data_IF_316559714801
#
_entry.id   IF_316559714801
#
_cell.length_a   1.000
_cell.length_b   1.000
_cell.length_c   1.000
_cell.angle_alpha   90.00
_cell.angle_beta   90.00
_cell.angle_gamma   90.00
#
_symmetry.space_group_name_H-M   'P 1'
#
loop_
_entity.id
_entity.type
_entity.pdbx_description
1 polymer ?
#
# COMPACT_ATOMS: atom_id res chain seq x y z
N UNK A 1 -34.03 -2.16 -6.18
CA UNK A 1 -33.52 -3.95 -5.78
C UNK A 1 -34.08 -5.11 -7.04
N UNK A 2 -33.28 -5.18 -7.74
CA UNK A 2 -33.85 -6.62 -8.63
C UNK A 2 -33.37 -7.72 -8.17
N UNK A 3 -34.61 -8.53 -8.90
CA UNK A 3 -34.30 -10.18 -8.38
C UNK A 3 -32.80 -10.59 -8.51
N UNK A 4 -32.98 -12.01 -8.36
CA UNK A 4 -31.62 -13.15 -8.86
C UNK A 4 -31.75 -12.90 -10.06
N UNK A 5 -30.45 -13.09 -10.70
CA UNK A 5 -30.51 -12.30 -12.11
C UNK A 5 -28.80 -12.47 -12.42
N UNK A 6 -28.66 -12.45 -13.37
CA UNK A 6 -27.08 -11.72 -13.99
C UNK A 6 -27.21 -10.53 -13.99
N UNK A 7 -25.92 -9.71 -13.31
CA UNK A 7 -25.71 -8.36 -13.34
C UNK A 7 -24.28 -7.77 -13.64
N UNK A 8 -24.21 -6.59 -14.54
CA UNK A 8 -23.05 -6.54 -14.36
C UNK A 8 -22.66 -5.56 -13.58
N UNK A 9 -21.34 -5.65 -12.80
CA UNK A 9 -21.38 -4.61 -11.79
C UNK A 9 -19.85 -3.62 -12.49
N UNK A 10 -20.35 -2.92 -12.46
CA UNK A 10 -19.52 -1.72 -13.44
C UNK A 10 -18.69 -0.45 -12.27
N UNK A 11 -17.97 -0.09 -12.23
CA UNK A 11 -17.07 0.96 -11.47
C UNK A 11 -15.93 1.04 -11.51
N UNK A 12 -14.82 1.87 -10.82
CA UNK A 12 -13.71 2.25 -10.87
C UNK A 12 -13.14 2.68 -9.32
N UNK A 13 -12.12 1.73 -8.86
CA UNK A 13 -11.00 2.68 -7.54
C UNK A 13 -10.48 3.51 -7.87
N UNK A 14 -11.00 4.85 -6.60
CA UNK A 14 -9.98 6.14 -6.78
C UNK A 14 -9.93 6.22 -5.12
N UNK A 15 -8.44 6.73 -5.43
CA UNK A 15 -7.52 6.88 -4.35
C UNK A 15 -7.35 8.26 -3.74
N UNK A 16 -7.73 8.57 -2.28
CA UNK A 16 -8.32 9.74 -1.57
C UNK A 16 -6.77 9.41 -0.56
N UNK A 17 -5.63 10.54 -0.63
CA UNK A 17 -4.83 10.70 0.29
C UNK A 17 -5.24 11.30 1.60
N UNK A 18 -4.99 10.47 2.51
CA UNK A 18 -5.47 10.97 3.94
C UNK A 18 -3.74 11.19 4.97
N UNK A 19 -2.99 10.98 4.65
CA UNK A 19 -1.41 11.38 5.39
C UNK A 19 -0.31 11.03 4.14
N UNK A 20 0.93 12.24 3.79
CA UNK A 20 2.15 11.71 3.33
C UNK A 20 3.28 12.42 3.77
N UNK A 21 4.39 12.05 3.44
CA UNK A 21 5.54 12.11 4.01
C UNK A 21 6.76 11.99 4.03
N UNK A 22 8.21 12.51 4.08
CA UNK A 22 8.89 11.71 3.89
C UNK A 22 9.95 11.78 5.22
N UNK A 23 10.68 10.40 5.86
CA UNK A 23 10.92 10.46 6.64
C UNK A 23 11.95 9.44 6.80
N UNK A 24 12.80 9.89 7.97
CA UNK A 24 14.29 8.70 7.68
C UNK A 24 14.16 7.84 8.98
N UNK A 25 13.87 6.35 8.42
CA UNK A 25 13.87 5.41 9.20
C UNK A 25 15.57 4.77 9.69
N UNK A 26 15.81 4.28 11.04
CA UNK A 26 16.79 3.66 11.45
C UNK A 26 16.93 2.56 11.02
N UNK A 27 17.79 1.65 11.24
CA UNK A 27 17.97 0.12 10.93
C UNK A 27 17.31 -0.38 12.17
N UNK A 28 16.07 -1.74 12.37
CA UNK A 28 15.60 -2.09 12.81
C UNK A 28 14.47 -0.91 13.92
N UNK A 29 14.35 0.30 13.69
CA UNK A 29 13.02 1.28 13.89
C UNK A 29 12.04 1.15 12.94
N UNK A 30 11.22 1.65 14.01
CA UNK A 30 9.40 1.51 13.18
C UNK A 30 9.16 3.07 13.14
N UNK A 31 8.63 3.69 12.07
CA UNK A 31 7.91 4.71 12.14
C UNK A 31 6.61 4.50 11.86
N UNK A 32 5.66 4.75 13.46
CA UNK A 32 4.47 5.00 13.21
C UNK A 32 3.50 5.96 12.92
N UNK A 33 2.79 5.56 11.88
CA UNK A 33 1.69 7.14 11.30
C UNK A 33 0.57 6.62 12.25
N UNK A 34 -0.14 7.81 13.08
CA UNK A 34 -1.32 7.24 14.12
C UNK A 34 -2.38 8.56 13.83
N UNK A 35 -3.36 8.79 14.01
CA UNK A 35 -4.32 9.34 14.36
C UNK A 35 -4.83 9.85 13.04
N UNK A 36 -4.67 9.21 12.00
CA UNK A 36 -5.15 9.40 10.62
C UNK A 36 -6.89 8.84 11.00
N UNK A 37 -8.00 9.82 10.42
CA UNK A 37 -8.86 9.63 10.61
C UNK A 37 -9.76 10.10 9.05
N UNK A 38 -11.13 9.57 8.79
CA UNK A 38 -11.76 9.57 7.39
C UNK A 38 -12.23 11.28 7.47
N UNK A 39 -12.18 11.77 8.68
CA UNK A 39 -12.73 13.26 8.57
C UNK A 39 -11.98 14.45 8.24
N UNK A 40 -10.52 13.88 7.60
CA UNK A 40 -9.75 14.51 7.25
C UNK A 40 -9.67 14.51 5.34
N UNK A 41 -11.04 14.16 5.26
CA UNK A 41 -11.60 14.03 3.73
C UNK A 41 -12.77 14.70 3.73
N UNK A 42 -12.89 15.97 2.38
CA UNK A 42 -14.66 15.95 2.42
C UNK A 42 -15.44 15.51 1.95
N UNK A 43 -16.42 14.94 2.53
CA UNK A 43 -17.42 14.31 1.58
C UNK A 43 -16.81 12.77 2.06
N UNK A 44 -16.26 12.51 3.25
CA UNK A 44 -15.89 10.58 3.60
C UNK A 44 -17.20 10.07 3.81
N UNK A 45 -18.37 10.51 4.42
CA UNK A 45 -19.29 9.88 5.01
C UNK A 45 -20.81 9.51 3.59
N UNK A 46 -20.32 9.69 2.00
CA UNK A 46 -20.58 9.68 1.10
C UNK A 46 -19.78 8.68 0.20
N UNK A 47 -18.99 8.41 0.69
CA UNK A 47 -18.03 8.03 0.27
C UNK A 47 -18.04 5.89 0.33
N UNK A 48 -18.27 5.28 -0.57
CA UNK A 48 -18.51 4.04 -0.73
C UNK A 48 -16.57 3.62 -0.20
N UNK A 49 -15.49 4.29 0.78
CA UNK A 49 -14.62 3.70 0.77
C UNK A 49 -14.18 1.64 1.55
N UNK A 50 -13.72 1.38 0.82
CA UNK A 50 -13.34 -0.15 0.80
C UNK A 50 -12.31 -0.61 1.09
N UNK A 51 -11.29 -0.06 1.07
CA UNK A 51 -9.99 -0.54 1.34
C UNK A 51 -9.25 0.73 1.93
N UNK A 52 -7.80 0.55 2.27
CA UNK A 52 -6.53 0.99 2.32
C UNK A 52 -5.79 1.13 2.01
N UNK A 53 -4.48 2.21 1.22
CA UNK A 53 -3.44 1.59 1.14
C UNK A 53 -2.28 2.05 1.39
N UNK A 54 -1.24 1.55 1.97
CA UNK A 54 0.34 2.75 2.14
C UNK A 54 1.25 2.20 0.83
N UNK A 55 1.37 3.60 0.33
CA UNK A 55 2.34 3.48 -0.78
C UNK A 55 3.72 4.00 -0.61
N UNK A 56 4.94 3.50 -0.98
CA UNK A 56 6.15 3.65 -0.42
C UNK A 56 7.14 3.78 -1.33
N UNK A 57 8.34 4.40 -1.37
CA UNK A 57 9.34 5.00 -2.09
C UNK A 57 10.39 5.26 -1.34
N UNK A 58 11.80 4.24 -1.69
CA UNK A 58 12.84 4.40 -0.81
C UNK A 58 14.03 4.19 -1.51
N UNK A 59 15.25 5.09 -1.33
CA UNK A 59 16.59 5.23 -2.13
C UNK A 59 17.45 3.97 -1.81
N UNK A 60 18.66 3.89 -1.71
CA UNK A 60 19.99 3.58 -0.89
C UNK A 60 20.56 4.87 -0.13
N UNK A 61 21.20 5.06 0.87
CA UNK A 61 21.62 5.91 1.66
C UNK A 61 23.22 5.31 1.75
N UNK A 62 23.57 4.29 1.74
CA UNK A 62 25.03 3.54 2.09
C UNK A 62 26.07 4.16 2.19
N UNK A 63 27.15 3.81 3.07
CA UNK A 63 27.71 5.07 2.61
C UNK A 63 29.76 4.39 2.98
N UNK A 64 30.52 4.48 2.07
CA UNK A 64 32.08 3.69 2.07
C UNK A 64 32.45 3.91 0.60
N UNK A 65 33.77 3.33 0.38
CA UNK A 65 34.41 3.46 -0.45
C UNK A 65 35.44 4.84 -0.88
N UNK A 66 35.19 5.74 0.84
CA UNK A 66 36.00 7.16 0.44
C UNK A 66 37.33 7.14 -0.10
N UNK A 67 38.08 6.25 -0.31
CA UNK A 67 39.58 6.22 -0.92
C UNK A 67 39.40 5.07 -2.14
N UNK A 68 39.28 5.94 -3.51
CA UNK A 68 39.70 5.16 -4.60
C UNK A 68 40.72 4.37 -4.92
N UNK A 69 42.10 4.38 -4.02
CA UNK A 69 43.43 3.50 -3.82
C UNK A 69 43.73 2.33 -2.99
N UNK A 70 42.68 2.99 -1.62
CA UNK A 70 43.24 1.42 -0.24
C UNK A 70 41.65 1.39 -0.29
N UNK A 71 40.49 2.14 -0.14
CA UNK A 71 38.83 1.18 -0.13
C UNK A 71 37.53 2.34 -1.51
N UNK A 72 38.41 1.18 -2.14
CA UNK A 72 37.90 1.95 -3.85
C UNK A 72 35.71 1.33 -3.07
N UNK A 73 35.55 0.77 -2.53
CA UNK A 73 33.76 0.45 -2.13
C UNK A 73 33.77 -0.63 -2.45
N UNK A 74 32.33 -1.02 -2.97
CA UNK A 74 32.03 -2.12 -3.34
C UNK A 74 30.51 -1.99 -4.08
N UNK A 75 29.47 -2.67 -4.33
CA UNK A 75 28.22 -2.58 -4.20
C UNK A 75 27.43 -2.13 -3.06
N UNK A 76 26.50 -1.36 -2.81
CA UNK A 76 25.43 -1.32 -2.09
C UNK A 76 24.41 -2.54 -1.15
N UNK A 77 24.39 -2.92 -0.64
CA UNK A 77 23.82 -4.31 -0.13
C UNK A 77 22.27 -3.96 -0.73
N UNK A 78 21.20 -4.78 -0.07
CA UNK A 78 19.66 -4.79 -0.36
C UNK A 78 18.98 -4.74 1.02
N UNK A 79 18.27 -3.86 1.02
CA UNK A 79 17.61 -3.23 2.14
C UNK A 79 15.93 -3.55 2.13
N UNK A 80 15.34 -4.25 3.42
CA UNK A 80 14.21 -4.49 3.41
C UNK A 80 13.05 -3.88 4.45
N UNK A 81 12.47 -2.74 3.59
CA UNK A 81 11.10 -2.02 4.00
C UNK A 81 9.70 -2.45 4.21
N UNK A 82 8.95 -2.88 5.39
CA UNK A 82 7.88 -3.48 5.72
C UNK A 82 7.23 -2.52 5.66
N UNK A 83 5.51 -1.94 5.22
CA UNK A 83 4.51 -1.33 5.58
C UNK A 83 3.86 -2.40 6.52
N UNK A 84 2.25 -1.92 6.86
CA UNK A 84 1.69 -2.07 7.74
C UNK A 84 0.26 -1.13 7.76
N UNK A 85 -1.01 -1.79 7.02
CA UNK A 85 -1.82 -0.82 6.65
C UNK A 85 -2.80 -1.20 7.93
N UNK A 86 -3.81 -0.70 8.68
CA UNK A 86 -4.86 -1.03 9.80
C UNK A 86 -5.59 -0.02 9.55
N UNK A 87 -6.80 -0.89 9.78
CA UNK A 87 -8.21 0.12 9.98
C UNK A 87 -9.42 -1.02 10.90
N UNK A 88 -10.05 -0.63 11.65
CA UNK A 88 -11.46 -1.55 12.55
C UNK A 88 -10.69 -2.92 12.46
N UNK A 89 -9.77 -3.01 12.65
CA UNK A 89 -9.67 -4.58 12.99
C UNK A 89 -8.72 -5.69 11.70
N UNK A 90 -9.03 -4.33 10.53
CA UNK A 90 -8.46 -5.38 8.95
C UNK A 90 -6.74 -4.53 9.17
N UNK A 91 -5.86 -5.45 8.98
CA UNK A 91 -4.55 -5.09 9.21
C UNK A 91 -4.03 -5.94 7.40
N UNK A 92 -2.71 -5.34 7.13
CA UNK A 92 -2.33 -6.19 5.90
C UNK A 92 -1.18 -5.50 6.20
N UNK A 93 0.53 -6.53 5.76
CA UNK A 93 1.61 -6.16 5.61
C UNK A 93 1.83 -6.40 4.02
N UNK A 94 3.08 -5.63 3.64
CA UNK A 94 4.00 -6.35 2.78
C UNK A 94 5.10 -5.74 2.82
N UNK A 95 6.21 -6.10 2.30
CA UNK A 95 7.71 -5.86 2.09
C UNK A 95 7.88 -5.54 0.58
N UNK A 96 9.24 -4.77 0.33
CA UNK A 96 9.34 -4.47 -0.56
C UNK A 96 10.83 -4.27 -0.66
N UNK A 97 12.11 -4.39 -1.32
CA UNK A 97 13.64 -3.96 -1.27
C UNK A 97 14.11 -3.43 -2.61
N UNK A 98 14.96 -2.39 -2.04
CA UNK A 98 15.76 -1.26 -2.74
C UNK A 98 16.90 -2.44 -3.88
N UNK A 99 17.60 -2.94 -3.55
CA UNK A 99 18.25 -4.09 -4.52
C UNK A 99 19.69 -3.16 -4.87
N UNK A 100 19.84 -2.37 -3.73
CA UNK A 100 21.23 -1.49 -3.98
C UNK A 100 21.18 -0.27 -4.73
N UNK A 101 19.87 0.10 -5.06
CA UNK A 101 19.72 1.33 -5.53
C UNK A 101 18.54 1.85 -5.33
N UNK A 102 16.94 1.39 -5.22
CA UNK A 102 15.70 1.89 -4.75
C UNK A 102 14.70 1.28 -5.37
N UNK A 103 13.77 1.68 -4.73
CA UNK A 103 12.70 0.52 -4.78
C UNK A 103 11.53 1.62 -4.42
N UNK A 104 10.30 0.69 -4.80
CA UNK A 104 8.61 1.06 -4.30
C UNK A 104 8.15 -0.21 -4.23
N UNK A 105 7.09 0.02 -3.00
CA UNK A 105 6.05 -1.14 -3.32
C UNK A 105 4.91 -0.23 -2.57
N UNK A 106 3.68 -1.04 -2.01
CA UNK A 106 2.55 -0.76 -1.62
C UNK A 106 2.00 -1.75 -0.58
N UNK A 107 1.25 -1.68 0.32
CA UNK A 107 0.73 -2.73 1.41
C UNK A 107 -0.36 -1.84 0.96
N UNK A 108 -1.65 -2.83 0.73
CA UNK A 108 -3.32 -2.72 0.38
C UNK A 108 -4.45 -3.81 1.32
N UNK A 109 -4.65 -2.84 2.07
CA UNK A 109 -5.69 -3.62 2.95
C UNK A 109 -7.17 -3.54 2.19
N UNK A 110 -8.50 -4.40 1.74
CA UNK A 110 -9.37 -4.33 1.59
C UNK A 110 -10.59 -5.17 2.15
N UNK A 111 -11.92 -4.40 2.52
CA UNK A 111 -12.94 -5.13 2.94
C UNK A 111 -14.04 -5.36 2.12
N UNK A 112 -13.59 -5.45 0.77
CA UNK A 112 -14.67 -5.79 -0.22
C UNK A 112 -14.30 -7.11 -1.28
N UNK A 113 -15.30 -7.28 -1.99
CA UNK A 113 -15.08 -8.70 -3.11
C UNK A 113 -14.62 -7.68 -4.17
N UNK A 114 -13.28 -7.62 -3.99
CA UNK A 114 -12.63 -6.69 -5.65
C UNK A 114 -12.90 -7.57 -6.60
N UNK A 115 -13.21 -8.58 -6.55
CA UNK A 115 -13.14 -9.99 -7.72
C UNK A 115 -14.75 -9.61 -8.41
N UNK A 116 -15.41 -8.61 -8.02
CA UNK A 116 -16.61 -8.09 -8.41
C UNK A 116 -16.79 -7.04 -9.94
N UNK A 117 -15.42 -6.40 -9.31
CA UNK A 117 -14.94 -5.27 -10.50
C UNK A 117 -15.11 -5.39 -11.97
N UNK A 118 -15.52 -4.65 -12.32
CA UNK A 118 -15.56 -5.01 -13.74
C UNK A 118 -16.55 -6.26 -14.15
N UNK A 119 -17.02 -7.03 -13.26
CA UNK A 119 -17.58 -8.50 -13.33
C UNK A 119 -18.71 -8.87 -13.42
N UNK A 120 -19.20 -9.90 -14.58
CA UNK A 120 -20.96 -10.22 -14.92
C UNK A 120 -20.73 -10.99 -13.36
N UNK A 121 -21.57 -10.65 -12.39
CA UNK A 121 -22.23 -11.86 -11.31
C UNK A 121 -23.24 -12.36 -11.68
N UNK A 122 -23.34 -13.91 -11.75
CA UNK A 122 -24.49 -14.79 -11.76
C UNK A 122 -25.43 -15.20 -10.57
N UNK A 123 -26.44 -15.13 -10.67
CA UNK A 123 -26.99 -15.85 -9.35
C UNK A 123 -27.09 -15.48 -8.23
N UNK A 124 -27.08 -14.00 -8.01
CA UNK A 124 -27.40 -13.26 -7.20
C UNK A 124 -28.19 -12.03 -7.04
N UNK A 125 -28.87 -11.62 -6.30
CA UNK A 125 -29.73 -10.40 -6.14
C UNK A 125 -28.50 -9.36 -6.28
N UNK A 126 -29.36 -8.01 -6.96
CA UNK A 126 -28.78 -6.74 -6.68
C UNK A 126 -28.16 -6.28 -4.80
N UNK A 127 -29.25 -6.71 -3.86
CA UNK A 127 -28.88 -6.51 -2.40
C UNK A 127 -27.52 -7.37 -1.92
N UNK A 128 -27.47 -8.71 -2.53
CA UNK A 128 -26.34 -9.53 -2.52
C UNK A 128 -25.18 -9.10 -3.03
N UNK A 129 -25.59 -8.46 -4.40
CA UNK A 129 -24.05 -7.90 -5.08
C UNK A 129 -24.12 -6.90 -3.69
N UNK A 130 -24.49 -5.71 -3.88
CA UNK A 130 -24.18 -4.26 -2.95
C UNK A 130 -23.63 -4.72 -1.31
N UNK A 131 -23.70 -5.94 -0.74
CA UNK A 131 -23.95 -6.81 0.34
C UNK A 131 -22.05 -7.17 0.47
N UNK A 132 -21.65 -7.29 -0.89
CA UNK A 132 -20.23 -7.80 -1.21
C UNK A 132 -19.15 -6.44 -1.75
N UNK A 133 -19.73 -5.68 -1.84
CA UNK A 133 -19.13 -4.56 -2.59
C UNK A 133 -19.29 -2.86 -2.21
N UNK A 134 -20.38 -2.22 -1.04
CA UNK A 134 -20.66 -1.36 -0.44
C UNK A 134 -20.14 -2.08 1.13
N UNK A 135 -19.16 -0.82 1.55
CA UNK A 135 -18.14 -1.00 2.77
C UNK A 135 -19.74 -0.95 4.16
N UNK A 136 -20.89 -0.57 3.45
CA UNK A 136 -22.37 0.61 4.49
C UNK A 136 -21.36 1.56 5.85
N UNK A 137 -20.41 2.29 5.52
CA UNK A 137 -19.68 2.81 6.11
C UNK A 137 -18.51 2.17 7.07
N UNK A 138 -18.48 1.13 6.81
CA UNK A 138 -17.36 0.39 7.82
C UNK A 138 -15.90 1.19 7.31
N UNK A 139 -15.63 1.37 6.18
CA UNK A 139 -14.63 2.59 5.93
C UNK A 139 -14.19 3.76 6.41
N UNK A 140 -15.20 4.10 7.76
CA UNK A 140 -14.81 5.24 8.22
C UNK A 140 -14.57 5.18 9.84
N UNK A 141 -13.64 6.30 10.08
CA UNK A 141 -13.59 6.63 11.31
C UNK A 141 -11.68 6.44 10.87
N UNK A 142 -10.92 5.69 12.10
CA UNK A 142 -9.25 6.12 12.63
C UNK A 142 -8.66 5.38 11.77
N UNK A 143 -7.44 5.18 11.57
CA UNK A 143 -6.24 4.67 10.32
C UNK A 143 -5.08 4.70 11.21
N UNK A 144 -4.35 3.51 11.31
CA UNK A 144 -2.51 3.71 11.40
C UNK A 144 -1.91 2.88 10.53
N UNK A 145 -0.74 3.36 10.11
CA UNK A 145 -0.12 2.60 9.82
C UNK A 145 1.82 2.43 10.17
N UNK A 146 2.37 1.72 9.97
CA UNK A 146 3.67 1.27 10.57
C UNK A 146 4.26 1.07 9.11
N UNK A 147 5.86 1.58 9.42
CA UNK A 147 6.91 1.39 8.16
C UNK A 147 8.17 0.81 9.31
N UNK A 148 8.42 -0.18 8.59
CA UNK A 148 10.10 -0.34 9.31
C UNK A 148 11.25 -0.81 8.06
N UNK A 149 12.22 -0.48 8.88
CA UNK A 149 13.24 -0.59 7.69
C UNK A 149 14.26 -1.53 8.52
N UNK A 150 15.00 -2.66 7.63
CA UNK A 150 16.00 -3.69 7.76
C UNK A 150 17.17 -3.06 7.35
N UNK A 151 18.12 -2.41 7.03
CA UNK A 151 18.96 -1.93 6.52
C UNK A 151 20.31 -3.53 6.58
N UNK A 152 20.81 -3.30 5.64
CA UNK A 152 22.37 -4.16 5.87
C UNK A 152 23.28 -3.54 4.45
N UNK A 153 24.28 -3.28 4.95
CA UNK A 153 25.37 -2.83 4.41
C UNK A 153 26.18 -3.93 3.67
N UNK A 154 26.38 -3.45 2.34
CA UNK A 154 26.64 -4.44 1.37
C UNK A 154 28.49 -4.26 1.10
N UNK A 155 29.20 -4.67 -0.03
CA UNK A 155 30.17 -4.95 0.17
C UNK A 155 31.23 -4.40 0.04
N UNK A 156 32.36 -4.60 0.73
CA UNK A 156 33.62 -3.96 0.40
C UNK A 156 34.91 -4.68 -0.38
N UNK A 157 35.26 -4.03 -1.48
CA UNK A 157 36.46 -4.69 -2.33
C UNK A 157 37.62 -5.07 -1.75
N UNK A 158 37.94 -3.94 -0.86
CA UNK A 158 39.52 -3.82 0.25
C UNK A 158 39.24 -4.95 0.92
N UNK A 159 40.07 -6.23 1.57
CA UNK A 159 40.01 -6.91 2.28
C UNK A 159 40.75 -5.79 3.72
N UNK A 160 41.27 -4.59 3.88
CA UNK A 160 42.14 -3.86 4.63
C UNK A 160 40.61 -3.33 6.17
N UNK A 161 41.00 -3.32 7.51
CA UNK A 161 40.24 -3.27 8.21
C UNK A 161 40.06 -2.04 8.28
N UNK A 162 40.05 -0.69 7.65
CA UNK A 162 39.87 0.46 8.23
C UNK A 162 38.96 0.36 6.68
N UNK A 163 38.71 -0.22 6.02
CA UNK A 163 37.51 -0.11 4.60
C UNK A 163 36.52 -0.68 5.04
N UNK A 164 35.34 0.00 5.97
CA UNK A 164 34.21 -0.31 6.27
C UNK A 164 32.91 0.44 5.88
N UNK A 165 32.09 -0.51 5.32
CA UNK A 165 30.62 -0.01 4.58
C UNK A 165 29.80 0.19 5.90
N UNK A 166 28.75 1.81 6.23
CA UNK A 166 27.81 1.67 7.19
C UNK A 166 26.50 2.23 5.95
N UNK A 167 25.22 1.24 6.92
CA UNK A 167 24.20 1.98 6.35
C UNK A 167 23.50 1.63 7.55
N UNK A 168 22.72 2.83 7.76
CA UNK A 168 22.19 2.91 9.19
C UNK A 168 20.69 3.24 9.12
N UNK A 169 19.94 3.05 7.94
CA UNK A 169 18.44 3.05 7.74
C UNK A 169 18.40 3.52 6.52
N UNK A 170 17.08 3.82 6.07
CA UNK A 170 16.79 4.29 4.58
C UNK A 170 15.61 5.86 4.66
N UNK A 171 15.88 6.77 3.89
CA UNK A 171 14.84 7.56 3.77
C UNK A 171 13.25 7.18 3.14
N UNK A 172 12.52 7.05 3.57
CA UNK A 172 10.72 6.64 3.32
C UNK A 172 10.25 8.05 2.90
N UNK A 173 10.12 7.96 1.49
CA UNK A 173 9.00 8.68 0.90
C UNK A 173 7.43 7.90 0.85
N UNK A 174 6.23 8.42 1.59
CA UNK A 174 4.87 8.14 1.86
C UNK A 174 3.87 8.20 1.66
N UNK A 175 2.62 7.89 1.12
CA UNK A 175 1.60 7.99 1.50
C UNK A 175 0.57 7.08 1.62
N UNK A 176 -0.35 7.78 2.69
CA UNK A 176 -1.19 6.77 3.02
C UNK A 176 -2.97 7.34 2.55
N UNK A 177 -3.58 6.32 1.46
CA UNK A 177 -4.32 6.26 0.44
C UNK A 177 -5.92 5.57 0.79
N UNK A 178 -7.20 6.17 1.13
CA UNK A 178 -8.58 5.47 1.26
C UNK A 178 -8.60 4.74 -0.40
N UNK A 179 -8.93 3.78 -0.47
CA UNK A 179 -9.56 3.18 -1.49
C UNK A 179 -11.46 3.44 -1.49
N UNK A 180 -11.71 4.18 -2.55
CA UNK A 180 -13.53 4.42 -3.17
C UNK A 180 -13.64 3.76 -3.97
N UNK A 181 -14.88 2.71 -3.73
CA UNK A 181 -15.27 2.36 -4.78
C UNK A 181 -16.72 3.23 -5.53
N UNK A 182 -17.12 4.05 -6.74
CA UNK A 182 -17.85 4.23 -7.16
C UNK A 182 -18.30 3.16 -8.32
N UNK A 183 -19.59 2.45 -7.90
CA UNK A 183 -20.10 1.36 -8.51
C UNK A 183 -21.60 1.88 -9.36
N UNK A 184 -21.98 1.00 -10.48
CA UNK A 184 -23.23 0.62 -10.89
C UNK A 184 -23.24 -0.25 -11.07
N UNK A 185 -24.63 -0.95 -10.73
CA UNK A 185 -24.94 -2.32 -11.30
C UNK A 185 -26.58 -2.25 -12.18
N UNK A 186 -26.02 -3.15 -13.20
CA UNK A 186 -27.24 -3.23 -14.35
C UNK A 186 -27.34 -4.40 -14.59
N UNK A 187 -28.57 -4.73 -14.75
CA UNK A 187 -28.99 -6.27 -15.18
C UNK A 187 -27.62 -6.65 -16.89
N UNK A 188 -27.37 -7.65 -16.58
CA UNK A 188 -26.40 -8.32 -17.91
C UNK A 188 -27.83 -8.64 -18.84
N UNK A 189 -27.40 -7.74 -19.96
CA UNK A 189 -28.39 -8.35 -21.53
C UNK A 189 -27.50 -9.27 -22.17
N UNK A 190 -28.40 -10.28 -22.08
CA UNK A 190 -28.17 -11.18 -23.08
C UNK A 190 -28.49 -10.70 -24.54
N UNK A 191 -27.49 -10.51 -25.44
CA UNK A 191 -27.86 -9.73 -26.94
C UNK A 191 -28.19 -11.54 -27.77
N UNK A 192 -28.08 -12.54 -27.64
CA UNK A 192 -28.37 -13.57 -27.96
C UNK A 192 -29.95 -13.60 -27.85
N UNK A 193 -30.47 -13.17 -26.99
CA UNK A 193 -32.15 -13.35 -26.72
C UNK A 193 -33.10 -12.45 -27.25
N UNK A 194 -32.29 -11.35 -28.47
CA UNK A 194 -33.11 -10.23 -28.99
C UNK A 194 -33.04 -10.90 -30.65
#
# INVERSE_FOLDING_TARGET
MGGVGDYNVNGNLSYVGIADGIEYIADGETLMIDDLHTDAVDGAEDMNIVGVRVVMSYGEDESGGNNPVLCPGGQDGADTISGTAMHAGFNGTAEGQNNGGGGTHDVTVEWFNSSMVGATVSGLSESEIISQIDSMGAGLGSYSAEISVDAEAGNEVSALPQCERSDDGEEVTYSVELIVFDYTIAPAFDESEL
#
